data_IF_759820439711
#
_entry.id   IF_759820439711
#
_cell.length_a   1.000
_cell.length_b   1.000
_cell.length_c   1.000
_cell.angle_alpha   90.00
_cell.angle_beta   90.00
_cell.angle_gamma   90.00
#
_symmetry.space_group_name_H-M   'P 1'
#
loop_
_entity.id
_entity.type
_entity.pdbx_description
1 polymer ?
#
# COMPACT_ATOMS: atom_id res chain seq x y z
N UNK A 1 22.25 -15.31 -0.32
CA UNK A 1 20.81 -14.54 -0.44
C UNK A 1 20.85 -14.18 0.67
N UNK A 2 20.63 -12.38 0.45
CA UNK A 2 20.10 -11.55 1.90
C UNK A 2 18.87 -11.72 1.78
N UNK A 3 18.69 -11.56 3.04
CA UNK A 3 16.96 -11.74 3.77
C UNK A 3 16.10 -10.51 3.07
N UNK A 4 14.78 -10.90 2.66
CA UNK A 4 14.12 -9.63 2.26
C UNK A 4 14.29 -8.78 3.26
N UNK A 5 14.15 -9.07 4.61
CA UNK A 5 14.65 -8.02 5.39
C UNK A 5 15.57 -7.68 5.34
N UNK A 6 16.73 -7.72 4.99
CA UNK A 6 18.38 -6.64 4.90
C UNK A 6 17.92 -6.24 3.18
N UNK A 7 17.21 -6.39 2.78
CA UNK A 7 16.88 -5.57 1.24
C UNK A 7 15.86 -4.66 1.74
N UNK A 8 15.09 -4.81 2.29
CA UNK A 8 13.84 -3.59 3.15
C UNK A 8 14.63 -2.76 3.89
N UNK A 9 15.59 -3.20 4.69
CA UNK A 9 16.28 -2.27 5.69
C UNK A 9 17.60 -2.10 5.48
N UNK A 10 17.94 -2.37 4.43
CA UNK A 10 19.47 -2.49 3.96
C UNK A 10 19.67 -1.00 2.94
N UNK A 11 18.72 -0.18 2.26
CA UNK A 11 18.73 0.74 1.75
C UNK A 11 19.75 1.98 2.77
N UNK A 12 20.56 2.38 1.93
CA UNK A 12 21.24 3.44 2.13
C UNK A 12 20.37 4.84 2.64
N UNK A 13 19.08 5.11 2.36
CA UNK A 13 18.11 5.97 2.58
C UNK A 13 16.85 5.75 3.52
N UNK A 14 17.27 4.41 4.18
CA UNK A 14 16.31 4.38 5.38
C UNK A 14 16.01 5.37 6.64
N UNK A 15 15.17 5.80 6.37
CA UNK A 15 14.38 6.92 7.35
C UNK A 15 14.93 8.49 6.98
N UNK A 16 15.42 8.75 5.32
CA UNK A 16 15.31 10.03 4.78
C UNK A 16 14.09 10.23 4.38
N UNK A 17 14.06 11.81 4.14
CA UNK A 17 12.70 12.39 3.37
C UNK A 17 13.30 12.82 2.11
N UNK A 18 12.96 12.19 0.65
CA UNK A 18 12.73 12.58 -0.78
C UNK A 18 11.93 13.70 -0.89
N UNK A 19 12.25 14.72 -1.73
CA UNK A 19 11.32 15.68 -2.35
C UNK A 19 10.31 14.92 -3.45
N UNK A 20 9.09 14.35 -3.66
CA UNK A 20 8.80 14.18 -4.67
C UNK A 20 8.27 15.12 -5.78
N UNK A 21 7.46 16.13 -5.34
CA UNK A 21 7.05 17.65 -6.07
C UNK A 21 7.05 18.53 -4.97
N UNK A 22 6.68 19.53 -5.06
CA UNK A 22 6.63 20.76 -4.38
C UNK A 22 5.00 20.73 -3.02
N UNK A 23 5.41 20.74 -1.98
CA UNK A 23 4.94 20.24 -1.16
C UNK A 23 4.71 18.97 -0.92
N UNK A 24 5.42 18.42 -1.70
CA UNK A 24 5.12 16.86 -1.57
C UNK A 24 6.89 15.60 -0.76
N UNK A 25 6.26 15.16 -0.36
CA UNK A 25 8.23 14.48 -0.03
C UNK A 25 7.75 12.67 0.28
N UNK A 26 8.27 11.75 0.30
CA UNK A 26 8.77 10.51 0.50
C UNK A 26 9.37 10.33 1.73
N UNK A 27 8.84 9.42 3.04
CA UNK A 27 9.77 8.97 3.94
C UNK A 27 9.99 7.68 3.64
N UNK A 28 11.35 7.27 3.60
CA UNK A 28 11.81 6.06 3.31
C UNK A 28 11.53 4.95 4.84
N UNK A 29 10.61 4.55 4.52
CA UNK A 29 10.75 2.92 6.27
C UNK A 29 10.33 2.10 5.14
N UNK A 30 10.40 1.16 6.34
CA UNK A 30 9.46 -0.58 5.88
C UNK A 30 8.34 -0.34 5.03
N UNK A 31 7.51 1.12 5.38
CA UNK A 31 6.34 1.18 4.47
C UNK A 31 6.50 2.31 4.36
N UNK A 32 6.49 3.15 3.72
CA UNK A 32 6.88 4.71 3.23
C UNK A 32 5.53 5.76 3.73
N UNK A 33 5.86 6.46 3.91
CA UNK A 33 5.26 7.86 4.70
C UNK A 33 5.20 8.89 3.51
N UNK A 34 4.00 9.13 2.79
CA UNK A 34 3.88 10.49 1.87
C UNK A 34 3.38 11.85 3.14
N UNK A 35 4.27 12.81 2.75
CA UNK A 35 4.27 13.96 3.43
C UNK A 35 3.24 15.11 2.74
N UNK A 36 2.52 15.62 2.64
CA UNK A 36 1.82 16.88 1.74
C UNK A 36 1.36 17.91 2.74
N UNK A 37 2.02 18.73 2.25
CA UNK A 37 2.38 19.93 3.05
C UNK A 37 2.34 21.30 2.36
N UNK A 38 1.81 22.70 3.23
CA UNK A 38 1.60 23.55 2.21
C UNK A 38 0.70 24.71 2.82
N UNK A 39 0.78 26.21 2.50
CA UNK A 39 -0.96 26.67 2.76
C UNK A 39 -0.67 26.95 4.46
N UNK A 40 -0.41 26.41 5.14
CA UNK A 40 -0.31 26.04 6.48
C UNK A 40 -0.95 24.94 7.37
N UNK A 41 -0.67 24.04 6.31
CA UNK A 41 -1.18 22.73 6.93
C UNK A 41 -0.55 21.58 6.10
N UNK A 42 -0.37 20.37 7.06
CA UNK A 42 -0.17 19.06 6.70
C UNK A 42 -0.94 17.95 6.30
N UNK A 43 -0.58 17.01 6.02
CA UNK A 43 -1.27 15.41 6.01
C UNK A 43 -0.18 14.68 5.53
N UNK A 44 -0.49 13.58 6.53
CA UNK A 44 0.44 12.22 6.12
C UNK A 44 -0.64 11.00 5.32
N UNK A 45 0.07 10.35 4.63
CA UNK A 45 -0.49 9.26 3.55
C UNK A 45 0.46 7.93 4.15
N UNK A 46 -0.19 6.82 5.29
CA UNK A 46 -0.06 6.24 5.92
C UNK A 46 1.32 7.09 7.09
N UNK A 47 1.59 5.80 7.85
CA UNK A 47 2.30 6.15 9.38
C UNK A 47 3.67 5.64 9.60
N UNK A 48 3.87 4.41 8.92
CA UNK A 48 4.64 3.36 8.81
C UNK A 48 4.44 2.28 10.01
N UNK A 49 5.03 1.52 10.01
CA UNK A 49 5.04 0.64 11.54
C UNK A 49 5.90 1.06 12.62
N UNK A 50 5.02 0.42 13.79
CA UNK A 50 5.45 1.08 15.13
C UNK A 50 6.69 1.18 15.47
N UNK A 51 7.29 0.81 14.87
CA UNK A 51 9.10 0.75 15.19
C UNK A 51 9.62 2.08 14.44
N UNK A 52 8.74 2.79 12.86
CA UNK A 52 9.59 3.56 12.38
C UNK A 52 8.74 5.32 12.97
N UNK A 53 7.65 4.99 13.10
CA UNK A 53 6.49 6.16 13.52
C UNK A 53 7.10 6.84 14.05
N UNK A 54 7.87 6.92 15.15
CA UNK A 54 8.18 8.04 15.82
C UNK A 54 9.67 8.83 14.97
N UNK A 55 9.96 8.19 14.01
CA UNK A 55 11.14 8.83 13.31
C UNK A 55 10.41 9.56 12.22
N UNK A 56 9.49 9.23 11.62
CA UNK A 56 8.51 9.45 10.56
C UNK A 56 7.67 10.67 11.35
N UNK A 57 7.62 10.61 12.12
CA UNK A 57 7.06 11.90 12.84
C UNK A 57 7.78 13.25 13.15
N UNK A 58 8.84 12.59 13.76
CA UNK A 58 10.09 13.71 13.16
C UNK A 58 10.68 14.29 12.51
N UNK A 59 10.73 13.26 11.50
CA UNK A 59 10.85 13.94 9.86
C UNK A 59 10.25 14.36 9.05
N UNK A 60 9.09 14.62 9.61
CA UNK A 60 7.47 15.44 9.73
C UNK A 60 7.89 16.92 9.20
N UNK A 61 8.31 16.95 11.14
CA UNK A 61 8.65 17.87 11.80
C UNK A 61 9.91 19.19 11.19
N UNK A 62 10.92 17.97 10.70
CA UNK A 62 12.05 18.87 10.47
C UNK A 62 11.42 19.08 8.40
N UNK A 63 11.12 18.45 7.87
CA UNK A 63 10.30 19.00 6.67
C UNK A 63 9.44 20.01 6.27
N UNK A 64 8.59 20.24 7.83
CA UNK A 64 7.61 21.44 7.31
C UNK A 64 7.37 21.75 8.83
N UNK A 65 6.71 22.97 9.06
CA UNK A 65 6.27 23.75 10.42
C UNK A 65 4.87 23.59 10.44
N UNK A 66 4.33 23.38 9.37
CA UNK A 66 2.96 23.09 9.05
C UNK A 66 1.90 22.71 10.25
N UNK A 67 0.60 22.42 10.92
CA UNK A 67 0.42 21.80 11.52
C UNK A 67 0.43 20.41 10.74
N UNK A 68 -0.01 19.09 11.29
CA UNK A 68 -0.46 18.22 11.04
C UNK A 68 -2.28 17.95 11.12
N UNK A 69 -2.89 18.40 10.29
CA UNK A 69 -4.48 18.69 10.23
C UNK A 69 -4.75 17.05 9.49
N UNK A 70 -4.22 16.24 9.37
CA UNK A 70 -5.17 14.84 8.80
C UNK A 70 -3.98 13.84 8.51
N UNK A 71 -4.56 12.62 8.95
CA UNK A 71 -3.72 11.12 8.61
C UNK A 71 -4.37 10.69 7.44
N UNK A 72 -3.93 10.24 6.73
CA UNK A 72 -4.80 9.16 5.87
C UNK A 72 -4.11 7.69 5.68
N UNK A 73 -5.30 6.51 6.17
CA UNK A 73 -5.08 5.27 5.77
C UNK A 73 -4.93 4.76 4.17
N UNK A 74 -3.82 4.32 3.96
CA UNK A 74 -4.54 3.69 2.43
C UNK A 74 -4.89 2.46 2.79
N UNK A 75 -4.75 1.55 3.51
CA UNK A 75 -5.19 0.49 3.96
C UNK A 75 -4.73 0.04 5.92
N UNK A 76 -5.34 -0.83 5.82
CA UNK A 76 -5.28 -1.62 7.58
C UNK A 76 -4.34 -1.99 7.93
N UNK A 77 -3.28 -2.50 7.08
CA UNK A 77 -1.70 -3.42 7.26
C UNK A 77 -0.54 -2.32 8.14
N UNK A 78 -0.49 -3.15 9.35
CA UNK A 78 0.08 -3.22 10.37
C UNK A 78 1.40 -2.10 9.85
N UNK A 79 1.72 -2.29 8.85
CA UNK A 79 3.50 -1.43 8.48
C UNK A 79 2.80 0.17 8.28
N UNK A 80 1.39 0.27 7.63
CA UNK A 80 0.86 1.53 7.27
C UNK A 80 0.40 2.15 8.41
N UNK A 81 -0.51 1.48 9.27
CA UNK A 81 -1.00 2.54 10.61
C UNK A 81 -0.24 2.12 11.77
N UNK A 82 0.29 1.46 12.13
CA UNK A 82 1.04 0.74 13.69
C UNK A 82 2.09 2.43 14.07
N UNK A 83 2.24 3.45 13.28
CA UNK A 83 3.12 4.68 13.37
C UNK A 83 2.29 5.59 13.75
N UNK A 84 0.33 5.27 13.36
CA UNK A 84 -0.35 6.59 13.94
C UNK A 84 -0.56 7.32 15.48
N UNK A 85 -0.04 6.31 16.44
CA UNK A 85 -0.01 6.91 17.79
C UNK A 85 1.43 7.98 17.98
N UNK A 86 2.32 7.35 16.95
CA UNK A 86 3.96 8.67 17.18
C UNK A 86 3.43 10.33 16.67
N UNK A 87 2.59 10.07 15.40
CA UNK A 87 2.01 11.67 15.34
C UNK A 87 1.21 11.90 15.78
N UNK A 88 0.42 11.31 16.70
CA UNK A 88 -0.42 11.82 17.87
C UNK A 88 0.30 12.80 18.58
N UNK A 89 1.05 11.83 19.65
CA UNK A 89 1.77 12.21 20.31
C UNK A 89 2.49 13.72 20.05
N UNK A 90 3.17 13.37 18.84
CA UNK A 90 3.67 14.82 18.25
C UNK A 90 3.14 15.77 18.10
N UNK A 91 1.68 16.02 17.64
CA UNK A 91 0.89 16.96 17.32
C UNK A 91 0.20 17.40 19.20
N UNK A 92 0.17 16.59 19.36
CA UNK A 92 -0.12 16.43 21.26
C UNK A 92 0.99 17.48 21.49
N UNK A 93 2.48 17.26 21.51
CA UNK A 93 3.57 17.63 22.13
C UNK A 93 4.03 19.11 22.08
N UNK A 94 3.12 18.87 20.41
CA UNK A 94 3.31 20.65 19.47
C UNK A 94 2.48 21.44 19.95
N UNK A 95 1.60 21.35 20.56
CA UNK A 95 0.20 21.58 21.22
C UNK A 95 -0.46 22.22 20.25
N UNK A 96 0.01 21.23 18.80
CA UNK A 96 -1.40 21.30 17.84
C UNK A 96 -2.42 20.66 18.40
N UNK A 97 -3.63 21.30 17.28
CA UNK A 97 -4.87 20.37 17.26
C UNK A 97 -4.75 18.62 17.03
N UNK A 98 -5.67 17.87 17.88
CA UNK A 98 -5.54 16.44 17.21
C UNK A 98 -5.41 16.26 15.43
N UNK A 99 -4.83 15.66 15.13
CA UNK A 99 -4.91 15.40 13.56
C UNK A 99 -6.77 14.25 13.19
N UNK A 100 -7.26 14.50 12.45
CA UNK A 100 -7.99 13.83 12.00
C UNK A 100 -7.72 12.68 10.90
N UNK A 101 -8.27 11.10 11.45
CA UNK A 101 -7.57 9.77 10.68
C UNK A 101 -8.59 9.55 9.91
N UNK A 102 -8.25 9.16 9.00
CA UNK A 102 -9.48 8.79 7.48
C UNK A 102 -8.74 7.72 6.67
N UNK A 103 -10.08 6.05 7.01
CA UNK A 103 -9.69 5.49 6.06
C UNK A 103 -11.29 5.25 6.07
N UNK A 104 -10.96 4.04 4.68
CA UNK A 104 -11.79 3.36 4.02
C UNK A 104 -12.34 2.44 5.15
N UNK A 105 -14.62 2.49 5.12
CA UNK A 105 -14.99 1.88 6.07
C UNK A 105 -14.41 0.72 6.45
N UNK A 106 -13.83 0.03 5.82
CA UNK A 106 -13.33 -1.69 6.35
C UNK A 106 -12.10 -1.67 7.33
N UNK A 107 -11.53 -0.73 7.13
CA UNK A 107 -10.08 -0.30 7.98
C UNK A 107 -10.75 -1.04 9.11
N UNK A 108 -11.87 -0.54 10.22
CA UNK A 108 -11.88 -0.80 11.53
C UNK A 108 -12.00 -2.04 11.43
N UNK A 109 -12.62 -3.05 10.60
CA UNK A 109 -12.85 -4.50 11.13
C UNK A 109 -11.41 -5.36 10.82
N UNK A 110 -10.44 -4.89 9.62
CA UNK A 110 -9.50 -5.66 9.52
C UNK A 110 -8.45 -5.32 10.69
N UNK A 111 -8.83 -3.72 11.41
CA UNK A 111 -8.05 -3.92 12.54
C UNK A 111 -8.52 -5.18 13.90
N UNK A 112 -9.81 -4.88 13.94
CA UNK A 112 -10.40 -6.16 14.93
C UNK A 112 -10.33 -7.57 14.11
N UNK A 113 -9.68 -8.12 13.39
CA UNK A 113 -9.45 -9.54 13.39
C UNK A 113 -7.69 -9.13 13.50
N UNK A 114 -6.90 -8.43 13.31
CA UNK A 114 -5.78 -8.04 13.70
C UNK A 114 -5.75 -8.54 15.48
N UNK A 115 -6.82 -7.85 15.74
CA UNK A 115 -6.56 -8.02 17.29
C UNK A 115 -7.17 -9.54 18.07
N UNK A 116 -8.01 -10.05 17.12
CA UNK A 116 -8.77 -11.34 17.18
C UNK A 116 -7.67 -12.57 17.47
N UNK A 117 -6.80 -12.33 16.14
CA UNK A 117 -5.65 -13.28 15.53
C UNK A 117 -4.23 -12.80 15.93
N UNK A 118 -3.79 -11.91 16.66
CA UNK A 118 -2.97 -11.23 17.44
C UNK A 118 -2.07 -12.05 17.41
N UNK A 119 -2.09 -13.67 17.89
CA UNK A 119 -0.76 -14.54 18.03
C UNK A 119 -0.24 -14.79 17.26
N UNK A 120 -1.45 -15.43 15.97
CA UNK A 120 -1.24 -16.03 14.98
C UNK A 120 -0.41 -15.05 13.78
N UNK A 121 -0.89 -14.12 14.14
CA UNK A 121 -0.35 -12.80 12.93
C UNK A 121 1.08 -12.31 13.28
N UNK A 122 1.50 -12.68 14.68
CA UNK A 122 2.78 -12.35 15.12
C UNK A 122 3.60 -13.70 14.61
N UNK A 123 3.33 -14.69 14.84
CA UNK A 123 3.98 -16.04 14.31
C UNK A 123 4.24 -15.99 12.64
N UNK A 124 3.41 -15.75 11.95
CA UNK A 124 3.37 -15.76 10.58
C UNK A 124 4.35 -14.66 10.31
N UNK A 125 4.70 -13.41 10.47
CA UNK A 125 5.33 -12.52 10.40
C UNK A 125 6.56 -12.61 11.00
N UNK A 126 6.69 -13.29 11.54
CA UNK A 126 8.18 -13.54 13.05
C UNK A 126 8.76 -14.44 11.79
N UNK A 127 7.89 -15.39 11.43
CA UNK A 127 8.67 -16.52 10.21
C UNK A 127 8.61 -15.81 8.77
N UNK A 128 7.73 -15.25 8.31
CA UNK A 128 8.22 -14.25 7.26
C UNK A 128 9.31 -13.48 6.93
N UNK A 129 9.29 -12.99 8.39
CA UNK A 129 10.30 -11.77 8.11
C UNK A 129 11.84 -12.00 9.04
N UNK A 130 11.89 -13.43 9.48
CA UNK A 130 12.83 -13.92 9.99
C UNK A 130 13.04 -12.64 11.23
N UNK A 131 11.81 -12.14 11.94
CA UNK A 131 12.32 -11.66 13.10
C UNK A 131 12.58 -12.17 14.32
N UNK A 132 13.63 -11.73 15.61
CA UNK A 132 14.00 -12.44 16.72
C UNK A 132 12.80 -13.03 17.45
N UNK A 133 13.17 -13.74 18.25
CA UNK A 133 12.58 -14.17 19.19
C UNK A 133 12.23 -13.22 20.32
N UNK A 134 10.52 -13.33 20.56
CA UNK A 134 10.00 -11.98 21.20
C UNK A 134 9.79 -10.45 20.70
N UNK A 135 10.36 -10.20 19.52
CA UNK A 135 9.64 -9.59 18.96
C UNK A 135 8.50 -9.48 18.08
N UNK A 136 7.34 -8.89 18.58
CA UNK A 136 6.25 -8.33 18.02
C UNK A 136 6.16 -7.57 16.88
N UNK A 137 5.66 -8.28 15.71
CA UNK A 137 5.22 -7.66 14.36
C UNK A 137 3.86 -6.37 14.63
N UNK A 138 3.08 -7.42 15.53
CA UNK A 138 1.83 -6.66 15.71
C UNK A 138 1.11 -5.81 17.37
N UNK A 139 0.87 -4.88 17.40
CA UNK A 139 0.63 -4.18 18.65
C UNK A 139 -0.49 -4.53 19.03
N UNK A 140 -0.59 -4.67 20.63
CA UNK A 140 -1.65 -5.07 21.47
C UNK A 140 -3.45 -4.00 21.05
N UNK A 141 -3.00 -2.55 20.11
CA UNK A 141 -4.15 -2.16 20.09
C UNK A 141 -3.22 -1.38 18.98
N UNK A 142 -4.69 -0.69 18.06
CA UNK A 142 -4.67 0.14 16.79
C UNK A 142 -5.23 1.46 17.10
N UNK A 143 -4.82 2.77 16.17
CA UNK A 143 -5.81 3.57 16.35
C UNK A 143 -6.26 3.62 14.66
N UNK A 144 -7.63 3.48 14.92
CA UNK A 144 -8.83 3.36 14.27
C UNK A 144 -8.84 5.19 13.60
N UNK A 145 -9.27 4.98 12.56
CA UNK A 145 -9.78 6.39 11.70
C UNK A 145 -11.01 6.72 12.28
N UNK A 146 -11.27 8.06 12.49
CA UNK A 146 -12.34 8.95 13.22
C UNK A 146 -13.00 9.14 12.15
N UNK A 147 -12.93 8.99 10.55
CA UNK A 147 -14.02 9.50 9.35
C UNK A 147 -13.65 8.23 8.69
N UNK A 148 -15.03 7.55 8.49
CA UNK A 148 -14.34 6.89 7.60
C UNK A 148 -15.66 6.92 6.00
N UNK A 149 -15.51 6.17 4.94
CA UNK A 149 -16.14 6.32 3.65
C UNK A 149 -15.68 5.09 3.13
N UNK A 150 -17.28 4.88 1.95
CA UNK A 150 -17.07 4.06 1.15
C UNK A 150 -16.23 4.08 -0.47
N UNK A 151 -16.82 4.85 -0.61
CA UNK A 151 -16.49 4.82 -2.22
C UNK A 151 -15.24 5.85 -2.48
N UNK A 152 -15.36 7.28 -2.20
CA UNK A 152 -14.35 8.55 -2.31
C UNK A 152 -14.68 9.31 -1.05
N UNK A 153 -13.93 10.63 -0.86
CA UNK A 153 -14.06 11.15 -0.34
C UNK A 153 -12.76 12.26 -0.50
N UNK A 154 -13.39 13.63 -0.11
CA UNK A 154 -12.47 14.62 -0.12
C UNK A 154 -12.39 15.26 1.35
N UNK A 155 -10.57 15.25 1.57
CA UNK A 155 -10.16 16.33 2.46
C UNK A 155 -9.41 17.95 1.75
N UNK A 156 -10.32 19.09 2.57
CA UNK A 156 -9.64 20.34 2.28
C UNK A 156 -8.25 20.53 3.37
N UNK A 157 -7.45 20.52 2.54
CA UNK A 157 -5.93 20.97 3.35
C UNK A 157 -5.86 22.34 2.74
N UNK A 158 -6.33 23.39 3.45
CA UNK A 158 -5.82 24.44 3.38
C UNK A 158 -6.59 25.23 1.88
N UNK A 159 -7.93 24.88 1.58
CA UNK A 159 -8.05 24.73 0.25
C UNK A 159 -7.90 24.80 -0.85
N UNK A 160 -6.57 23.30 -0.76
CA UNK A 160 -6.87 22.29 -1.77
C UNK A 160 -7.27 20.70 -1.89
N UNK A 161 -7.97 20.67 -2.72
CA UNK A 161 -8.91 19.66 -2.23
C UNK A 161 -7.53 17.64 -2.51
N UNK A 162 -7.97 17.17 -1.41
CA UNK A 162 -7.14 16.15 -1.36
C UNK A 162 -8.31 14.80 -1.67
N UNK A 163 -8.38 14.30 -2.69
CA UNK A 163 -9.23 13.21 -2.70
C UNK A 163 -8.71 11.64 -2.37
N UNK A 164 -9.59 11.38 -1.65
CA UNK A 164 -9.59 9.63 -1.10
C UNK A 164 -10.53 8.86 -2.44
N UNK A 165 -9.96 7.80 -2.46
CA UNK A 165 -10.21 6.78 -3.65
C UNK A 165 -10.37 5.41 -3.22
N UNK A 166 -11.27 5.03 -2.75
CA UNK A 166 -11.61 3.54 -2.96
C UNK A 166 -11.10 2.65 -3.92
N UNK A 167 -10.19 1.55 -3.72
CA UNK A 167 -10.07 0.24 -4.97
C UNK A 167 -9.62 -1.05 -4.02
N UNK A 168 -10.27 -2.06 -4.91
CA UNK A 168 -10.85 -3.73 -4.39
C UNK A 168 -9.31 -4.17 -4.96
N UNK A 169 -7.94 -3.75 -4.52
CA UNK A 169 -6.86 -4.47 -4.80
C UNK A 169 -5.62 -5.41 -4.07
N UNK A 170 -5.17 -4.82 -3.34
CA UNK A 170 -4.35 -5.91 -2.43
C UNK A 170 -5.33 -6.17 -1.07
N UNK A 171 -5.85 -4.55 -0.66
CA UNK A 171 -6.65 -5.45 0.18
C UNK A 171 -8.51 -4.44 -0.15
N UNK A 172 -9.27 -5.18 0.64
CA UNK A 172 -10.43 -4.63 0.38
C UNK A 172 -11.30 -3.40 0.92
N UNK A 173 -10.14 -2.85 1.61
CA UNK A 173 -10.12 -1.50 2.41
C UNK A 173 -9.27 -0.23 1.48
N UNK A 174 -8.55 -0.81 0.79
CA UNK A 174 -7.34 -0.14 -0.19
C UNK A 174 -8.15 1.36 -0.79
N UNK A 175 -7.16 2.02 -0.19
CA UNK A 175 -7.49 4.00 -1.06
C UNK A 175 -6.07 4.29 -1.26
N UNK A 176 -6.53 4.97 -2.12
CA UNK A 176 -5.46 5.98 -3.08
C UNK A 176 -5.50 7.34 -2.96
N UNK A 177 -4.40 8.02 -2.77
CA UNK A 177 -4.74 9.36 -2.64
C UNK A 177 -4.69 10.05 -3.89
N UNK A 178 -5.25 10.81 -4.28
CA UNK A 178 -4.88 12.05 -5.60
C UNK A 178 -5.33 13.19 -5.32
N UNK A 179 -3.88 14.07 -5.41
CA UNK A 179 -3.53 15.71 -5.23
C UNK A 179 -3.79 16.68 -6.72
N UNK A 180 -5.16 16.46 -7.24
CA UNK A 180 -5.43 17.25 -8.46
C UNK A 180 -4.67 18.39 -8.53
N UNK A 181 -4.26 19.41 -8.01
CA UNK A 181 -3.59 20.30 -7.99
C UNK A 181 -1.88 19.95 -8.35
N UNK A 182 -1.66 19.22 -7.99
CA UNK A 182 0.38 18.74 -7.90
C UNK A 182 0.32 17.96 -8.68
N UNK A 183 -0.64 17.10 -9.06
CA UNK A 183 -0.82 15.89 -10.36
C UNK A 183 0.11 15.00 -9.88
N UNK A 184 0.06 14.54 -8.20
CA UNK A 184 1.07 13.61 -7.53
C UNK A 184 -0.10 12.64 -6.87
N UNK A 185 -0.20 11.39 -7.59
CA UNK A 185 -0.59 9.94 -6.91
C UNK A 185 0.19 9.47 -5.69
N UNK A 186 -0.34 9.15 -4.47
CA UNK A 186 0.11 8.56 -3.21
C UNK A 186 -0.91 7.32 -3.56
N UNK A 187 -0.14 5.76 -3.28
CA UNK A 187 -1.09 4.90 -4.03
C UNK A 187 -0.60 3.73 -2.93
N UNK A 188 0.05 4.02 -1.72
CA UNK A 188 0.33 2.87 -0.89
C UNK A 188 0.83 1.74 -1.44
N UNK A 189 0.27 0.10 -1.27
CA UNK A 189 0.49 -0.67 -1.82
C UNK A 189 -0.10 -1.66 -3.11
N UNK A 190 -0.66 -0.78 -3.64
CA UNK A 190 -0.84 -0.52 -5.24
C UNK A 190 0.59 -0.61 -5.98
N UNK A 191 1.11 -0.25 -5.20
CA UNK A 191 2.26 0.00 -6.04
C UNK A 191 3.56 -0.39 -5.30
N UNK A 192 4.15 -1.50 -5.00
CA UNK A 192 5.20 -2.16 -4.02
C UNK A 192 6.70 -2.73 -5.10
N UNK A 193 6.37 -2.02 -6.40
CA UNK A 193 7.41 -2.41 -7.35
C UNK A 193 8.59 -3.92 -7.52
N UNK A 194 7.35 -4.74 -7.56
CA UNK A 194 7.29 -5.83 -7.42
C UNK A 194 5.95 -6.29 -7.88
N UNK A 195 6.39 -7.85 -8.77
CA UNK A 195 5.24 -8.65 -9.23
C UNK A 195 4.10 -8.30 -7.57
N UNK A 196 2.73 -7.72 -8.08
CA UNK A 196 1.77 -7.38 -6.88
C UNK A 196 1.56 -9.09 -6.18
N UNK A 197 1.36 -8.99 -4.93
CA UNK A 197 1.09 -10.07 -4.13
C UNK A 197 -0.40 -10.87 -3.53
N UNK A 198 -0.90 -10.83 -5.21
CA UNK A 198 -1.98 -11.41 -4.86
C UNK A 198 -2.08 -12.94 -4.57
N UNK A 199 -2.57 -13.71 -3.40
CA UNK A 199 -3.39 -15.05 -3.50
C UNK A 199 -1.67 -15.86 -2.51
N UNK A 200 -1.38 -14.89 -1.20
CA UNK A 200 -0.22 -15.45 -0.59
C UNK A 200 -1.66 -16.41 0.56
N UNK A 201 -1.11 -17.57 0.46
CA UNK A 201 -2.05 -18.93 1.32
C UNK A 201 -2.18 -18.23 2.62
N UNK A 202 -1.42 -17.65 3.05
CA UNK A 202 -1.41 -16.92 4.86
C UNK A 202 -1.73 -15.64 4.71
N UNK A 203 -2.79 -14.78 3.24
CA UNK A 203 -3.37 -13.83 3.99
C UNK A 203 -4.69 -14.03 2.99
N UNK A 204 -5.70 -12.70 3.85
CA UNK A 204 -6.65 -13.06 3.04
C UNK A 204 -6.64 -12.81 1.33
N UNK A 205 -8.14 -12.96 0.71
CA UNK A 205 -7.92 -13.33 -0.46
C UNK A 205 -7.97 -11.38 -0.88
N UNK A 206 -7.16 -11.12 -2.23
CA UNK A 206 -6.74 -10.06 -3.03
C UNK A 206 -7.78 -9.74 -4.11
N UNK A 207 -7.75 -8.93 -5.03
CA UNK A 207 -8.63 -8.92 -5.98
C UNK A 207 -7.51 -8.23 -7.42
N UNK A 208 -7.21 -9.63 -7.99
CA UNK A 208 -6.01 -9.35 -9.48
C UNK A 208 -6.74 -8.09 -10.47
N UNK A 209 -8.20 -8.77 -10.71
CA UNK A 209 -8.40 -7.94 -11.48
C UNK A 209 -8.43 -6.32 -11.29
N UNK A 210 -9.46 -6.28 -10.15
CA UNK A 210 -9.77 -5.09 -9.34
C UNK A 210 -8.47 -3.80 -8.81
N UNK A 211 -7.11 -4.89 -9.14
CA UNK A 211 -5.74 -4.47 -8.97
C UNK A 211 -5.10 -3.73 -10.53
N UNK A 212 -5.80 -4.65 -11.48
CA UNK A 212 -5.41 -3.73 -12.83
C UNK A 212 -6.12 -2.44 -13.08
N UNK A 213 -7.18 -2.46 -13.11
CA UNK A 213 -8.81 -1.50 -12.82
C UNK A 213 -8.33 -0.46 -12.52
N UNK A 214 -7.71 0.01 -11.13
CA UNK A 214 -7.47 0.80 -9.82
C UNK A 214 -5.45 1.16 -10.37
N UNK A 215 -4.83 0.71 -11.26
CA UNK A 215 -3.99 1.20 -11.66
C UNK A 215 -3.75 1.59 -13.01
N UNK A 216 -4.68 0.94 -13.84
CA UNK A 216 -5.50 1.78 -15.11
C UNK A 216 -6.15 3.03 -14.50
N UNK A 217 -7.00 3.42 -13.83
CA UNK A 217 -7.71 4.67 -13.34
C UNK A 217 -6.22 5.55 -12.98
N UNK A 218 -5.95 5.44 -11.89
CA UNK A 218 -4.39 6.03 -11.84
C UNK A 218 -3.74 6.14 -13.01
N UNK A 219 -3.14 5.14 -14.15
CA UNK A 219 -2.27 6.01 -15.10
C UNK A 219 -3.01 7.15 -16.06
N UNK A 220 -4.97 6.78 -15.70
CA UNK A 220 -5.73 7.79 -16.53
C UNK A 220 -5.55 9.24 -16.37
N UNK A 221 -5.36 9.09 -14.86
CA UNK A 221 -4.68 10.78 -14.42
C UNK A 221 -3.60 11.47 -14.48
N UNK A 222 -2.85 10.45 -15.46
CA UNK A 222 -1.82 11.01 -15.89
C UNK A 222 -0.44 12.03 -14.75
N UNK A 223 -0.82 11.12 -13.80
CA UNK A 223 0.46 11.46 -12.84
C UNK A 223 1.38 12.25 -12.98
N UNK A 224 1.98 13.24 -12.68
CA UNK A 224 3.46 13.40 -12.62
C UNK A 224 4.69 12.75 -11.79
N UNK A 225 3.82 12.45 -10.94
CA UNK A 225 4.80 12.10 -9.80
C UNK A 225 3.53 10.75 -8.85
N UNK A 226 4.13 9.31 -8.51
CA UNK A 226 3.63 8.79 -7.77
C UNK A 226 4.60 8.08 -6.33
N UNK A 227 3.84 7.83 -4.98
CA UNK A 227 4.26 7.95 -3.98
C UNK A 227 4.09 6.30 -3.54
N UNK A 228 4.72 5.72 -3.72
CA UNK A 228 4.30 3.90 -3.92
C UNK A 228 4.40 3.45 -1.77
N UNK A 229 3.86 2.64 -1.60
CA UNK A 229 3.72 1.82 -0.37
C UNK A 229 5.19 1.58 0.23
N UNK A 230 5.89 1.12 -0.79
CA UNK A 230 7.27 0.56 -0.92
C UNK A 230 7.70 0.79 -1.49
N UNK A 231 9.34 1.11 -1.46
CA UNK A 231 10.06 1.52 -2.94
C UNK A 231 10.25 2.84 -3.03
N UNK A 232 10.93 3.68 -4.16
CA UNK A 232 11.56 5.24 -4.51
C UNK A 232 10.43 5.45 -5.14
N UNK A 233 10.04 6.66 -4.85
CA UNK A 233 8.79 7.77 -5.60
C UNK A 233 9.38 7.17 -7.62
N UNK A 234 7.64 7.59 -7.97
CA UNK A 234 8.22 7.47 -9.36
C UNK A 234 7.84 8.54 -10.01
N UNK A 235 8.63 8.76 -11.25
CA UNK A 235 8.08 10.29 -11.46
C UNK A 235 8.06 10.41 -13.21
N UNK A 236 7.40 10.93 -13.96
CA UNK A 236 7.24 10.80 -15.68
C UNK A 236 6.55 9.94 -16.06
N UNK A 237 7.21 9.55 -17.22
CA UNK A 237 7.29 8.23 -17.79
C UNK A 237 7.49 7.37 -17.32
N UNK A 238 8.27 6.54 -16.31
CA UNK A 238 8.87 5.87 -15.89
C UNK A 238 7.29 5.87 -14.90
N UNK A 239 6.77 6.66 -13.97
CA UNK A 239 5.41 6.41 -13.30
C UNK A 239 4.38 5.71 -14.17
N UNK A 240 4.19 6.22 -15.31
CA UNK A 240 3.21 6.00 -16.18
C UNK A 240 3.15 4.18 -16.81
N UNK A 241 4.71 4.07 -17.11
CA UNK A 241 4.99 3.10 -17.72
C UNK A 241 4.78 1.85 -16.78
N UNK A 242 5.15 2.13 -15.17
CA UNK A 242 5.17 1.00 -14.53
C UNK A 242 3.41 0.83 -14.32
N UNK A 243 2.67 1.68 -13.93
CA UNK A 243 1.66 1.78 -13.41
C UNK A 243 0.61 1.05 -14.72
N UNK A 244 1.00 1.44 -16.12
CA UNK A 244 0.25 0.32 -17.09
C UNK A 244 1.08 -0.58 -17.16
N UNK A 245 2.07 -1.19 -17.09
CA UNK A 245 2.70 -2.16 -17.30
C UNK A 245 2.10 -4.04 -16.01
N UNK A 246 2.44 -2.58 -15.04
CA UNK A 246 1.65 -3.55 -14.11
C UNK A 246 0.01 -3.76 -14.14
N UNK A 247 -0.45 -3.13 -14.29
CA UNK A 247 -2.14 -3.46 -14.77
C UNK A 247 -2.40 -4.41 -15.73
N UNK A 248 -1.46 -4.13 -17.10
CA UNK A 248 -1.59 -4.80 -17.90
C UNK A 248 -0.99 -6.30 -17.56
N UNK A 249 -0.42 -6.39 -16.59
CA UNK A 249 0.74 -8.24 -16.43
C UNK A 249 -0.86 -8.31 -15.20
N UNK A 250 -1.68 -7.62 -14.31
CA UNK A 250 -2.47 -8.24 -13.96
C UNK A 250 -3.60 -8.59 -14.87
N UNK A 251 -3.57 -7.99 -15.34
CA UNK A 251 -5.20 -8.18 -16.33
C UNK A 251 -4.70 -9.54 -17.43
N UNK A 252 -2.93 -9.60 -17.92
CA UNK A 252 -3.43 -10.78 -18.55
C UNK A 252 -3.42 -12.35 -17.67
N UNK A 253 -2.31 -12.34 -16.25
CA UNK A 253 -3.17 -13.14 -15.71
C UNK A 253 -4.30 -13.85 -15.22
N UNK A 254 -5.42 -12.75 -14.83
CA UNK A 254 -6.89 -12.52 -14.66
C UNK A 254 -7.51 -13.09 -15.93
N UNK A 255 -7.27 -12.91 -17.34
CA UNK A 255 -8.01 -13.49 -18.82
C UNK A 255 -7.49 -14.22 -18.74
N UNK A 256 -5.88 -15.12 -18.89
CA UNK A 256 -6.15 -16.58 -19.18
C UNK A 256 -6.29 -17.72 -17.95
N UNK A 257 -6.30 -16.91 -16.64
CA UNK A 257 -6.99 -17.74 -15.70
C UNK A 257 -8.62 -17.93 -16.08
N UNK A 258 -9.23 -16.96 -16.41
CA UNK A 258 -10.78 -17.01 -16.66
C UNK A 258 -11.01 -18.00 -18.09
N UNK A 259 -9.97 -17.80 -19.23
CA UNK A 259 -10.00 -18.43 -20.31
C UNK A 259 -9.53 -20.31 -20.04
N UNK A 260 -8.90 -20.31 -19.27
CA UNK A 260 -8.94 -21.73 -19.28
C UNK A 260 -10.13 -22.37 -17.90
N UNK A 261 -10.68 -22.02 -17.09
CA UNK A 261 -11.47 -22.28 -16.56
C UNK A 261 -12.82 -22.27 -17.20
N UNK A 262 -13.11 -21.71 -18.17
CA UNK A 262 -14.07 -21.65 -19.10
C UNK A 262 -13.87 -22.85 -20.19
N UNK A 263 -12.63 -23.01 -20.52
CA UNK A 263 -12.31 -24.10 -21.25
C UNK A 263 -12.45 -25.73 -20.19
N UNK A 264 -13.19 -25.51 -18.90
CA UNK A 264 -13.34 -26.74 -18.39
C UNK A 264 -12.50 -27.47 -17.27
N UNK A 265 -11.11 -26.48 -17.13
CA UNK A 265 -9.99 -26.64 -16.57
C UNK A 265 -10.57 -26.36 -14.84
N UNK A 266 -10.39 -27.55 -13.89
CA UNK A 266 -10.98 -27.34 -12.94
C UNK A 266 -9.41 -25.61 -12.13
N UNK A 267 -9.48 -25.49 -10.98
CA UNK A 267 -8.56 -24.58 -10.16
C UNK A 267 -7.52 -24.74 -10.40
N UNK A 268 -7.48 -26.00 -9.47
CA UNK A 268 -5.81 -26.90 -9.34
C UNK A 268 -4.71 -27.45 -10.56
N UNK A 269 -6.03 -27.60 -11.65
CA UNK A 269 -5.37 -27.96 -13.15
C UNK A 269 -5.24 -26.65 -13.85
N UNK A 270 -5.67 -25.64 -13.17
CA UNK A 270 -4.83 -24.43 -14.31
C UNK A 270 -3.88 -23.77 -12.97
N UNK A 271 -3.44 -23.99 -11.90
CA UNK A 271 -2.37 -23.67 -11.12
C UNK A 271 -0.83 -24.43 -11.60
N UNK A 272 -1.21 -25.79 -11.95
CA UNK A 272 -0.66 -27.17 -12.25
C UNK A 272 0.03 -26.76 -13.80
N UNK A 273 -0.93 -26.65 -14.52
CA UNK A 273 -0.13 -26.02 -16.09
C UNK A 273 0.60 -24.73 -15.83
N UNK A 274 0.50 -24.13 -14.94
CA UNK A 274 1.16 -22.82 -14.93
C UNK A 274 0.63 -21.59 -15.89
N UNK A 275 0.74 -20.42 -15.40
CA UNK A 275 0.93 -19.00 -16.27
C UNK A 275 2.68 -18.66 -16.26
N UNK A 276 2.53 -18.16 -17.93
CA UNK A 276 3.85 -17.39 -17.58
C UNK A 276 3.67 -16.32 -18.26
N UNK A 277 4.15 -15.06 -17.50
CA UNK A 277 4.16 -13.56 -18.37
C UNK A 277 4.89 -13.45 -19.83
N UNK A 278 3.69 -12.44 -20.45
CA UNK A 278 4.65 -12.35 -22.13
C UNK A 278 6.27 -11.85 -21.77
N UNK A 279 6.81 -12.51 -22.21
CA UNK A 279 8.27 -11.92 -22.43
C UNK A 279 9.04 -10.63 -22.09
N UNK A 280 8.01 -9.35 -22.52
CA UNK A 280 8.23 -8.26 -22.32
C UNK A 280 7.89 -7.92 -21.01
N UNK A 281 6.87 -8.21 -20.57
CA UNK A 281 6.52 -8.22 -19.10
C UNK A 281 7.35 -9.16 -17.81
N UNK A 282 7.89 -9.94 -18.43
CA UNK A 282 8.51 -10.91 -17.81
C UNK A 282 10.15 -10.14 -17.14
N UNK A 283 10.52 -9.78 -18.00
CA UNK A 283 12.01 -8.75 -17.80
C UNK A 283 11.96 -7.37 -17.11
N UNK A 284 10.45 -6.88 -16.84
CA UNK A 284 10.40 -5.92 -16.18
C UNK A 284 11.07 -5.93 -14.82
N UNK A 285 11.83 -5.09 -14.67
CA UNK A 285 12.40 -5.24 -12.84
C UNK A 285 11.29 -5.01 -11.68
N UNK A 286 10.15 -4.02 -11.86
CA UNK A 286 9.25 -4.08 -11.24
C UNK A 286 8.22 -5.00 -11.09
N UNK A 287 8.48 -6.17 -11.77
CA UNK A 287 7.60 -7.62 -12.13
C UNK A 287 8.14 -8.61 -11.39
N UNK A 288 9.33 -8.62 -10.99
CA UNK A 288 10.43 -9.76 -10.58
C UNK A 288 9.28 -10.37 -9.71
N UNK A 289 9.27 -11.91 -9.19
CA UNK A 289 8.55 -12.33 -7.74
C UNK A 289 9.34 -11.87 -6.64
N UNK A 290 9.61 -11.21 -5.90
CA UNK A 290 9.98 -10.57 -4.97
C UNK A 290 9.29 -11.09 -3.91
N UNK A 291 8.06 -10.18 -3.97
CA UNK A 291 6.94 -10.96 -2.64
C UNK A 291 5.87 -11.35 -3.12
N UNK A 292 5.29 -11.45 -4.45
CA UNK A 292 3.86 -12.33 -5.09
C UNK A 292 5.23 -12.95 -6.25
N UNK A 293 4.07 -14.18 -6.67
CA UNK A 293 4.69 -14.41 -7.62
C UNK A 293 3.34 -15.34 -8.37
N UNK A 294 3.65 -15.67 -9.79
CA UNK A 294 2.64 -15.89 -10.90
C UNK A 294 1.48 -17.02 -10.12
N UNK A 295 2.32 -17.91 -9.27
CA UNK A 295 1.71 -19.18 -9.09
C UNK A 295 0.68 -18.79 -8.12
N UNK A 296 0.94 -18.03 -7.29
CA UNK A 296 -0.34 -17.73 -6.08
C UNK A 296 -1.16 -16.65 -6.74
N UNK A 297 -1.10 -15.91 -7.74
CA UNK A 297 -1.84 -14.69 -8.30
C UNK A 297 -2.56 -15.93 -9.27
N UNK A 298 -2.28 -16.97 -9.50
CA UNK A 298 -3.07 -17.83 -10.76
C UNK A 298 -3.72 -18.63 -9.52
N UNK A 299 -3.02 -19.16 -8.43
CA UNK A 299 -4.25 -19.76 -6.97
C UNK A 299 -5.42 -18.92 -7.09
N UNK A 300 -4.89 -17.87 -6.49
CA UNK A 300 -6.24 -16.70 -5.99
C UNK A 300 -6.98 -16.08 -6.77
N UNK A 301 -6.59 -15.81 -8.29
CA UNK A 301 -7.92 -15.87 -8.97
C UNK A 301 -8.81 -16.81 -9.61
N UNK A 302 -8.24 -18.06 -9.50
CA UNK A 302 -8.74 -19.15 -10.02
C UNK A 302 -9.88 -19.71 -8.83
N UNK A 303 -9.27 -19.47 -7.72
CA UNK A 303 -10.20 -20.16 -6.62
C UNK A 303 -11.43 -18.99 -6.06
N UNK A 304 -11.18 -18.11 -6.23
CA UNK A 304 -11.82 -16.82 -6.18
C UNK A 304 -13.47 -17.06 -7.28
N UNK A 305 -13.06 -17.61 -8.24
CA UNK A 305 -13.90 -17.67 -9.63
C UNK A 305 -14.86 -18.95 -9.56
N UNK A 306 -14.22 -20.18 -9.26
CA UNK A 306 -14.18 -21.38 -9.37
C UNK A 306 -15.54 -22.38 -8.46
N UNK A 307 -15.49 -21.25 -7.37
CA UNK A 307 -17.61 -21.25 -6.92
C UNK A 307 -18.28 -20.12 -7.06
N UNK A 308 -19.44 -20.16 -7.64
CA UNK A 308 -20.52 -20.26 -8.03
C UNK A 308 -21.14 -19.67 -6.89
N UNK A 309 -21.14 -18.90 -5.83
CA UNK A 309 -21.90 -18.00 -4.94
C UNK A 309 -23.29 -17.45 -5.38
#
# INVERSE_FOLDING_TARGET
>A
MSSIGEALTSSKRASSVEPVADGVAQFHGFCNVGFVYGGGAALVVDTSNAFLGQKAAARLRETTSDPLAAIVYTHGHVDHVGGAPAFLAEAEQSGAARPAIWGHENVPERLARYLLTWGWNNEVNRRQFQLPPGVDAFPKSFVGPDHTYRDTATIDLAGEPVELIHARAETDDATWVWLPQREVALVGDLSVQSLPNTGNPNKPQRYTLGWAETLEAIAAKKPRAVVPGHGDPLQGDHALEMLTETARAMRFLHDAVVERLNAGMWPDEVVDAGIALPDDLARKRYLQPIYGCVPFVVRDDASSRGAGS
#
